data_IF_554876694309
#
_entry.id   IF_554876694309
#
_cell.length_a   1.000
_cell.length_b   1.000
_cell.length_c   1.000
_cell.angle_alpha   90.00
_cell.angle_beta   90.00
_cell.angle_gamma   90.00
#
_symmetry.space_group_name_H-M   'P 1'
#
loop_
_entity.id
_entity.type
_entity.pdbx_description
1 polymer ?
#
# COMPACT_ATOMS: atom_id res chain seq x y z
N UNK A 1 36.80 -23.02 -26.88
CA UNK A 1 36.72 -21.63 -26.09
C UNK A 1 35.45 -21.85 -25.31
N UNK A 2 35.84 -22.12 -23.48
CA UNK A 2 34.94 -22.09 -22.33
C UNK A 2 34.36 -21.12 -21.96
N UNK A 3 33.02 -20.39 -22.37
CA UNK A 3 32.60 -18.95 -21.71
C UNK A 3 32.88 -19.03 -19.91
N UNK A 4 33.43 -18.52 -19.60
CA UNK A 4 33.31 -18.50 -18.14
C UNK A 4 32.44 -17.76 -17.75
N UNK A 5 30.92 -17.78 -17.29
CA UNK A 5 30.23 -16.97 -16.60
C UNK A 5 30.78 -16.59 -15.33
N UNK A 6 31.01 -15.32 -15.42
CA UNK A 6 30.80 -14.28 -14.22
C UNK A 6 29.88 -14.86 -13.76
N UNK A 7 29.71 -14.87 -12.34
CA UNK A 7 28.43 -15.04 -11.99
C UNK A 7 27.97 -12.79 -10.99
N UNK A 8 27.41 -12.82 -11.88
CA UNK A 8 26.95 -11.19 -12.05
C UNK A 8 26.71 -11.19 -10.26
N UNK A 9 27.55 -10.44 -10.02
CA UNK A 9 27.12 -9.87 -8.35
C UNK A 9 26.11 -8.83 -8.13
N UNK A 10 25.42 -9.53 -7.92
CA UNK A 10 24.10 -8.87 -7.15
C UNK A 10 24.24 -8.35 -6.19
N UNK A 11 24.80 -7.36 -5.40
CA UNK A 11 24.85 -6.32 -4.41
C UNK A 11 23.31 -5.79 -4.32
N UNK A 12 22.75 -6.82 -3.96
CA UNK A 12 21.56 -6.85 -3.07
C UNK A 12 21.73 -6.78 -2.24
N UNK A 13 21.72 -4.81 -1.90
CA UNK A 13 21.28 -4.23 -0.64
C UNK A 13 20.49 -5.00 0.10
N UNK A 14 20.58 -6.15 0.93
CA UNK A 14 19.15 -6.72 1.66
C UNK A 14 18.93 -5.77 2.60
N UNK A 15 18.11 -5.13 1.87
CA UNK A 15 16.79 -4.63 2.62
C UNK A 15 16.17 -5.21 3.77
N UNK A 16 16.02 -4.74 5.04
CA UNK A 16 15.54 -5.28 6.15
C UNK A 16 14.32 -5.06 6.43
N UNK A 17 13.79 -6.13 7.11
CA UNK A 17 12.26 -5.77 7.51
C UNK A 17 12.26 -5.17 8.94
N UNK A 18 12.45 -3.75 8.78
CA UNK A 18 12.55 -2.90 10.07
C UNK A 18 11.11 -2.91 10.49
N UNK A 19 10.23 -2.20 9.73
CA UNK A 19 8.55 -3.10 10.53
C UNK A 19 8.37 -4.16 11.55
N UNK A 20 9.26 -4.90 11.62
CA UNK A 20 9.14 -6.21 12.69
C UNK A 20 7.78 -6.04 13.22
N UNK A 21 6.64 -6.51 12.40
CA UNK A 21 5.15 -6.80 12.88
C UNK A 21 4.77 -5.34 13.80
N UNK A 22 5.29 -3.91 13.82
CA UNK A 22 5.08 -3.30 14.91
C UNK A 22 4.18 -2.44 14.03
N UNK A 23 2.74 -2.67 14.01
CA UNK A 23 1.73 -2.31 13.74
C UNK A 23 0.59 -1.51 14.33
N UNK A 24 1.20 -1.21 14.92
CA UNK A 24 0.65 -0.33 15.99
C UNK A 24 1.34 1.27 15.63
N UNK A 25 0.88 2.26 15.56
CA UNK A 25 1.96 3.72 15.93
C UNK A 25 1.00 4.71 16.49
N UNK A 26 2.01 5.84 16.80
CA UNK A 26 1.47 6.64 18.22
C UNK A 26 1.11 8.23 17.03
N UNK A 27 2.04 8.12 15.48
CA UNK A 27 1.71 9.52 14.60
C UNK A 27 0.66 8.60 13.46
N UNK A 28 0.25 9.37 13.08
CA UNK A 28 -0.04 9.77 11.56
C UNK A 28 0.34 9.62 10.90
N UNK A 29 0.68 9.36 9.28
CA UNK A 29 1.90 9.49 8.42
C UNK A 29 3.20 8.62 8.90
N UNK A 30 3.03 8.21 9.71
CA UNK A 30 4.63 7.72 10.28
C UNK A 30 5.21 6.57 9.73
N UNK A 31 4.50 5.81 9.48
CA UNK A 31 4.50 4.48 8.64
C UNK A 31 3.88 4.44 7.79
N UNK A 32 3.64 3.55 6.57
CA UNK A 32 2.66 3.17 5.76
C UNK A 32 2.85 1.78 5.20
N UNK A 33 1.97 1.70 4.98
CA UNK A 33 2.34 -0.21 4.54
C UNK A 33 1.24 -0.09 3.38
N UNK A 34 1.93 -0.74 2.08
CA UNK A 34 1.20 -1.21 0.91
C UNK A 34 0.98 -2.32 0.37
N UNK A 35 0.12 -2.52 -0.49
CA UNK A 35 0.07 -4.04 -1.19
C UNK A 35 -0.58 -4.07 -2.42
N UNK A 36 -0.44 -4.95 -3.29
CA UNK A 36 -1.62 -4.56 -4.68
C UNK A 36 -2.17 -6.19 -4.62
N UNK A 37 -3.47 -5.73 -4.97
CA UNK A 37 -4.31 -6.85 -5.31
C UNK A 37 -4.62 -6.66 -7.23
N UNK A 38 -5.53 -7.87 -7.30
CA UNK A 38 -6.26 -8.32 -8.87
C UNK A 38 -7.55 -7.87 -9.60
N UNK A 39 -8.24 -7.35 -10.17
CA UNK A 39 -9.45 -7.51 -10.45
C UNK A 39 -9.78 -7.67 -12.09
N UNK A 40 -10.89 -8.06 -12.24
CA UNK A 40 -11.46 -8.13 -13.43
C UNK A 40 -12.32 -7.33 -14.08
N UNK A 41 -11.53 -6.59 -15.10
CA UNK A 41 -12.71 -5.70 -15.81
C UNK A 41 -12.66 -5.86 -17.29
N UNK A 42 -13.61 -5.91 -17.66
CA UNK A 42 -13.56 -6.38 -19.27
C UNK A 42 -13.62 -7.20 -19.62
N UNK A 43 -13.33 -8.28 -18.91
CA UNK A 43 -12.99 -9.76 -18.82
C UNK A 43 -11.53 -10.53 -19.12
N UNK A 44 -10.63 -8.66 -18.42
CA UNK A 44 -8.96 -8.60 -18.71
C UNK A 44 -8.60 -8.51 -16.94
N UNK A 45 -7.21 -8.80 -16.43
CA UNK A 45 -6.47 -8.72 -15.64
C UNK A 45 -6.24 -7.45 -14.93
N UNK A 46 -6.78 -6.54 -14.49
CA UNK A 46 -6.28 -5.30 -13.71
C UNK A 46 -5.75 -5.51 -12.19
N UNK A 47 -5.14 -4.35 -12.01
CA UNK A 47 -4.71 -4.35 -10.71
C UNK A 47 -4.64 -3.16 -9.90
N UNK A 48 -5.31 -3.11 -8.35
CA UNK A 48 -5.56 -2.35 -7.37
C UNK A 48 -4.07 -1.95 -6.53
N UNK A 49 -3.72 -0.87 -6.29
CA UNK A 49 -2.81 -0.54 -5.38
C UNK A 49 -3.09 0.43 -4.31
N UNK A 50 -3.32 -0.21 -3.08
CA UNK A 50 -3.17 0.87 -1.79
C UNK A 50 -2.50 1.07 -1.09
N UNK A 51 -2.00 2.38 -0.23
CA UNK A 51 -1.24 2.45 0.95
C UNK A 51 -2.49 2.89 2.22
N UNK A 52 -2.05 2.69 2.68
CA UNK A 52 -2.56 2.57 4.68
C UNK A 52 -1.52 2.79 5.22
N UNK A 53 -2.46 3.90 6.39
CA UNK A 53 -1.52 4.39 7.29
C UNK A 53 -1.54 3.77 8.77
N UNK A 54 -0.57 3.28 9.29
CA UNK A 54 -0.43 2.38 9.76
C UNK A 54 -1.02 2.74 11.74
N UNK A 55 -1.40 3.84 11.77
CA UNK A 55 -1.72 4.41 12.95
C UNK A 55 -3.53 4.82 12.95
N UNK A 56 -4.14 5.14 11.89
CA UNK A 56 -5.38 5.00 12.32
C UNK A 56 -6.08 3.87 10.88
N UNK A 57 -5.29 2.92 9.92
CA UNK A 57 -5.96 2.27 9.40
C UNK A 57 -6.44 2.57 8.22
N UNK A 58 -6.43 4.27 7.74
CA UNK A 58 -6.90 5.21 6.61
C UNK A 58 -5.99 4.64 5.71
N UNK A 59 -6.97 4.43 4.13
CA UNK A 59 -6.79 4.92 2.94
C UNK A 59 -6.04 5.71 2.37
N UNK A 60 -4.46 6.15 2.28
CA UNK A 60 -3.84 7.47 1.84
C UNK A 60 -3.68 7.61 0.52
N UNK A 61 -3.52 6.62 -0.02
CA UNK A 61 -2.72 6.69 -1.57
C UNK A 61 -3.56 5.05 -2.80
N UNK A 62 -3.65 5.16 -3.25
CA UNK A 62 -4.41 4.55 -4.07
C UNK A 62 -4.30 4.54 -5.88
N UNK A 63 -4.67 3.57 -6.41
CA UNK A 63 -4.62 3.86 -8.04
C UNK A 63 -4.73 2.51 -8.50
N UNK A 64 -5.63 2.23 -9.91
CA UNK A 64 -6.08 1.10 -10.33
C UNK A 64 -5.20 1.63 -11.73
N UNK A 65 -5.03 0.40 -12.39
CA UNK A 65 -4.44 -0.11 -14.12
C UNK A 65 -4.28 -1.24 -14.52
N UNK A 66 -4.09 -1.54 -15.91
CA UNK A 66 -4.05 -2.62 -16.84
C UNK A 66 -2.43 -3.55 -16.22
N UNK A 67 -1.32 -2.68 -15.62
CA UNK A 67 -0.14 -3.49 -15.66
C UNK A 67 0.04 -3.41 -13.99
N UNK A 68 0.86 -4.54 -13.53
CA UNK A 68 1.34 -4.75 -12.07
C UNK A 68 2.99 -4.24 -12.32
N UNK A 69 3.12 -2.51 -12.16
CA UNK A 69 4.26 -1.86 -12.06
C UNK A 69 4.31 -0.80 -11.14
N UNK A 70 6.26 -0.31 -11.47
CA UNK A 70 6.37 0.41 -10.29
C UNK A 70 5.43 2.17 -11.10
N UNK A 71 4.86 2.00 -12.30
CA UNK A 71 3.77 3.07 -12.53
C UNK A 71 2.58 3.36 -11.60
N UNK A 72 2.31 1.98 -11.25
CA UNK A 72 1.14 1.82 -10.92
C UNK A 72 1.25 2.29 -9.53
N UNK A 73 2.23 1.88 -8.48
CA UNK A 73 2.83 2.39 -7.21
C UNK A 73 2.96 4.12 -7.15
N UNK A 74 3.51 4.47 -8.10
CA UNK A 74 4.14 5.66 -8.14
C UNK A 74 2.53 6.83 -8.24
N UNK A 75 1.59 6.35 -9.05
CA UNK A 75 0.05 6.91 -8.96
C UNK A 75 -0.21 6.98 -7.91
N UNK A 76 -0.21 5.91 -7.65
CA UNK A 76 -1.21 5.70 -5.68
C UNK A 76 -0.60 6.48 -5.16
N UNK A 77 1.01 6.77 -4.89
CA UNK A 77 1.53 7.64 -4.10
C UNK A 77 1.17 9.17 -4.17
N UNK A 78 1.17 9.41 -6.00
CA UNK A 78 1.22 10.73 -5.95
C UNK A 78 -0.30 11.00 -6.02
N UNK A 79 -1.04 10.57 -5.39
CA UNK A 79 -2.69 10.49 -4.90
C UNK A 79 -2.56 10.99 -3.02
N UNK A 80 -1.56 10.68 -2.37
CA UNK A 80 -1.61 10.98 -1.08
C UNK A 80 -1.35 12.64 -1.04
N UNK A 81 -2.46 12.82 -0.32
CA UNK A 81 -2.68 14.30 -0.08
C UNK A 81 -2.54 14.22 1.10
N UNK A 82 -1.14 14.11 1.85
CA UNK A 82 -0.44 14.99 2.84
C UNK A 82 1.26 15.16 2.64
N UNK A 83 1.54 15.78 3.83
CA UNK A 83 3.21 15.77 3.60
C UNK A 83 4.16 14.53 3.21
N UNK A 84 5.31 14.11 2.47
CA UNK A 84 5.30 12.87 2.37
C UNK A 84 6.22 12.96 2.81
N UNK A 85 7.01 14.36 3.44
CA UNK A 85 8.12 14.20 4.36
C UNK A 85 7.96 13.85 6.07
N UNK A 86 6.61 13.56 6.33
CA UNK A 86 6.44 13.30 7.45
C UNK A 86 6.47 11.30 7.58
N UNK A 87 6.65 10.81 6.74
CA UNK A 87 6.82 9.27 6.26
C UNK A 87 8.38 8.61 6.63
N UNK A 88 8.16 8.02 7.57
CA UNK A 88 9.44 8.02 8.38
C UNK A 88 9.99 6.58 7.71
N UNK A 89 8.59 5.74 7.34
CA UNK A 89 9.02 4.22 6.73
C UNK A 89 7.78 3.83 6.09
N UNK A 90 8.28 3.33 5.04
CA UNK A 90 7.55 2.08 3.73
C UNK A 90 7.51 1.12 3.38
N UNK A 91 7.12 -0.17 4.30
CA UNK A 91 6.70 -1.35 4.26
C UNK A 91 5.74 -1.69 3.40
N UNK A 92 6.34 -3.11 2.47
CA UNK A 92 5.92 -3.59 1.49
C UNK A 92 6.18 -4.92 1.61
N UNK A 93 5.65 -5.88 0.69
CA UNK A 93 6.34 -7.28 0.29
C UNK A 93 7.40 -6.54 -0.72
N UNK A 94 8.36 -8.01 -1.71
CA UNK A 94 9.11 -8.13 -2.29
C UNK A 94 8.46 -7.42 -3.73
N UNK A 95 7.75 -7.33 -3.92
CA UNK A 95 7.16 -6.96 -5.36
C UNK A 95 7.90 -6.34 -6.55
N UNK A 96 8.40 -6.70 -7.36
CA UNK A 96 9.20 -5.65 -8.46
C UNK A 96 8.30 -4.63 -8.69
N UNK A 97 7.28 -4.31 -8.38
CA UNK A 97 6.61 -3.15 -8.90
C UNK A 97 6.76 -2.64 -7.05
N UNK A 98 7.43 -2.72 -6.33
CA UNK A 98 7.69 -2.01 -5.19
C UNK A 98 9.27 -2.32 -4.97
N UNK A 99 9.90 -2.63 -5.25
CA UNK A 99 11.61 -3.08 -5.74
C UNK A 99 12.18 -2.34 -6.79
N UNK A 100 12.32 -1.15 -7.38
CA UNK A 100 12.87 -0.98 -8.21
C UNK A 100 13.22 0.63 -8.25
N UNK A 101 14.29 1.04 -9.08
CA UNK A 101 14.33 2.47 -9.24
C UNK A 101 13.29 3.49 -9.01
N UNK A 102 12.18 3.67 -9.65
CA UNK A 102 11.53 4.85 -9.56
C UNK A 102 11.06 5.10 -7.91
N UNK A 103 10.66 3.78 -7.95
CA UNK A 103 10.10 3.78 -6.13
C UNK A 103 11.35 4.02 -5.28
N UNK A 104 12.55 3.85 -5.76
CA UNK A 104 14.20 4.24 -5.06
C UNK A 104 14.08 5.80 -4.74
N UNK A 105 13.79 6.40 -6.03
CA UNK A 105 14.28 7.88 -5.91
C UNK A 105 13.10 8.91 -5.50
N UNK A 106 11.37 8.14 -5.11
CA UNK A 106 10.36 9.04 -4.61
C UNK A 106 10.98 8.42 -3.12
N UNK A 107 11.75 7.37 -2.76
CA UNK A 107 12.03 7.08 -1.33
C UNK A 107 13.04 7.84 -0.52
N UNK A 108 14.05 8.25 -1.56
CA UNK A 108 15.12 9.17 -1.47
C UNK A 108 14.99 10.19 -1.08
N UNK A 109 14.21 11.30 -2.48
CA UNK A 109 14.01 12.43 -2.46
C UNK A 109 13.14 12.75 -0.95
N UNK A 110 12.11 11.91 -0.63
CA UNK A 110 11.49 12.62 0.67
C UNK A 110 12.03 11.82 2.33
N UNK A 111 13.27 10.95 2.22
CA UNK A 111 13.94 10.79 3.01
C UNK A 111 13.21 9.51 3.80
N UNK A 112 12.33 8.72 2.58
CA UNK A 112 11.65 7.55 3.58
C UNK A 112 12.43 6.49 3.82
N UNK A 113 12.42 5.87 4.77
CA UNK A 113 13.08 4.63 4.90
C UNK A 113 12.32 3.51 4.28
N UNK A 114 13.08 2.54 3.40
CA UNK A 114 12.20 1.35 2.90
C UNK A 114 12.16 0.19 3.64
N UNK A 115 11.43 -0.24 4.01
CA UNK A 115 11.41 -1.88 4.82
C UNK A 115 10.71 -3.03 4.38
N UNK A 116 11.14 -4.16 4.10
CA UNK A 116 10.41 -5.63 3.02
C UNK A 116 10.47 -6.44 4.08
N UNK A 117 8.77 -6.78 3.55
CA UNK A 117 9.02 -8.51 4.73
C UNK A 117 9.83 -9.40 4.35
N UNK A 118 10.00 -10.02 4.96
CA UNK A 118 11.33 -11.40 5.11
C UNK A 118 10.14 -12.13 3.84
N UNK A 119 10.89 -13.05 3.16
CA UNK A 119 11.07 -13.46 2.57
C UNK A 119 10.35 -15.21 2.70
N UNK A 120 8.81 -15.33 2.36
CA UNK A 120 7.67 -16.34 2.81
C UNK A 120 7.52 -16.26 4.17
N UNK A 121 7.24 -15.12 4.68
CA UNK A 121 6.92 -14.40 5.80
C UNK A 121 5.57 -13.31 5.74
N UNK A 122 3.95 -13.89 5.08
CA UNK A 122 3.19 -12.90 5.06
C UNK A 122 2.98 -12.22 5.73
N UNK A 123 2.84 -12.54 7.47
CA UNK A 123 2.31 -11.97 8.73
C UNK A 123 3.08 -10.71 8.89
N UNK A 124 4.49 -10.34 7.69
CA UNK A 124 5.10 -9.23 8.13
C UNK A 124 4.18 -7.95 7.80
N UNK A 125 3.49 -7.90 6.05
CA UNK A 125 2.13 -7.21 6.22
C UNK A 125 1.03 -7.11 6.55
N UNK A 126 0.89 -7.93 7.25
CA UNK A 126 -0.78 -8.73 7.86
C UNK A 126 -1.52 -7.48 7.60
N UNK A 127 -0.98 -6.22 7.92
CA UNK A 127 -2.37 -4.84 7.84
C UNK A 127 -2.85 -4.68 6.50
N UNK A 128 -2.02 -4.44 5.81
CA UNK A 128 -2.00 -4.44 4.61
C UNK A 128 -2.88 -5.41 3.63
N UNK A 129 -2.32 -6.88 3.84
CA UNK A 129 -3.48 -7.63 3.50
C UNK A 129 -4.69 -7.91 4.05
N UNK A 130 -4.89 -7.65 5.48
CA UNK A 130 -6.08 -7.76 5.84
C UNK A 130 -6.99 -6.33 5.16
N UNK A 131 -6.44 -5.53 4.88
CA UNK A 131 -7.24 -4.85 3.93
C UNK A 131 -7.65 -4.51 2.67
N UNK A 132 -6.91 -5.59 1.70
CA UNK A 132 -6.52 -5.85 0.96
C UNK A 132 -8.27 -6.92 0.51
N UNK A 133 -7.79 -8.16 1.69
CA UNK A 133 -9.29 -8.74 1.84
C UNK A 133 -10.62 -8.15 1.91
N UNK A 134 -10.44 -7.47 2.86
CA UNK A 134 -11.80 -6.77 3.25
C UNK A 134 -12.36 -6.10 1.84
N UNK A 135 -10.80 -5.17 1.12
CA UNK A 135 -11.31 -4.63 0.15
C UNK A 135 -12.37 -5.64 -1.43
N UNK A 136 -11.42 -6.66 -1.31
CA UNK A 136 -11.59 -8.08 -2.65
C UNK A 136 -13.34 -8.07 -2.22
N UNK A 137 -13.60 -8.29 -0.91
CA UNK A 137 -14.87 -8.91 -0.37
C UNK A 137 -16.09 -7.92 -0.21
N UNK A 138 -15.79 -6.59 0.35
CA UNK A 138 -16.63 -5.78 0.00
C UNK A 138 -17.03 -5.13 -0.53
N UNK A 139 -15.86 -4.77 -2.13
CA UNK A 139 -15.99 -4.14 -2.97
C UNK A 139 -15.62 -4.62 -4.45
N UNK A 140 -14.37 -5.77 -4.33
CA UNK A 140 -14.30 -6.25 -5.89
C UNK A 140 -15.33 -7.24 -6.42
N UNK A 141 -15.38 -8.36 -5.44
CA UNK A 141 -16.63 -9.28 -5.93
C UNK A 141 -18.05 -8.89 -5.83
N UNK A 142 -18.85 -7.61 -5.31
CA UNK A 142 -19.80 -7.19 -5.26
C UNK A 142 -20.04 -6.47 -6.35
N UNK A 143 -19.10 -6.06 -7.38
CA UNK A 143 -19.49 -5.42 -8.64
C UNK A 143 -19.04 -6.24 -9.91
N UNK A 144 -19.45 -5.60 -11.06
CA UNK A 144 -18.84 -6.29 -12.74
C UNK A 144 -18.10 -5.08 -13.00
N UNK A 145 -17.07 -4.71 -13.27
CA UNK A 145 -16.38 -3.33 -14.19
C UNK A 145 -16.42 -3.45 -15.52
N UNK A 146 -16.89 -2.46 -16.44
CA UNK A 146 -17.03 -2.72 -17.65
C UNK A 146 -15.32 -2.33 -18.20
N UNK A 147 -14.74 -1.31 -17.58
CA UNK A 147 -13.38 -0.35 -18.07
C UNK A 147 -13.07 -0.23 -17.09
N UNK A 148 -12.02 0.52 -17.28
CA UNK A 148 -10.86 1.13 -16.11
C UNK A 148 -11.37 2.53 -15.48
N UNK A 149 -12.03 3.63 -16.13
CA UNK A 149 -13.01 4.77 -15.59
C UNK A 149 -14.01 3.97 -14.41
N UNK A 150 -14.05 3.22 -15.21
CA UNK A 150 -15.55 3.18 -13.93
C UNK A 150 -14.86 2.07 -12.86
N UNK A 151 -13.90 1.25 -12.78
CA UNK A 151 -12.82 0.82 -11.87
C UNK A 151 -12.37 1.98 -10.81
N UNK A 152 -12.22 3.09 -11.82
CA UNK A 152 -11.50 3.97 -10.62
C UNK A 152 -12.52 4.96 -10.51
N UNK A 153 -13.85 5.17 -10.40
CA UNK A 153 -14.68 6.02 -10.05
C UNK A 153 -15.40 5.16 -8.97
N UNK A 154 -15.49 4.04 -9.15
CA UNK A 154 -16.15 3.27 -7.61
C UNK A 154 -14.86 3.04 -6.60
N UNK A 155 -13.67 2.63 -7.19
CA UNK A 155 -12.45 2.65 -5.85
C UNK A 155 -12.92 4.22 -5.32
N UNK A 156 -12.94 5.13 -5.92
CA UNK A 156 -12.97 6.38 -5.13
C UNK A 156 -14.00 6.56 -4.17
N UNK A 157 -14.66 6.22 -4.81
CA UNK A 157 -15.98 5.82 -3.36
C UNK A 157 -15.88 4.97 -2.35
N UNK A 158 -15.37 3.59 -2.95
CA UNK A 158 -15.20 2.98 -2.04
C UNK A 158 -14.19 3.30 -1.02
N UNK A 159 -12.84 4.05 -1.25
CA UNK A 159 -11.92 4.32 -0.15
C UNK A 159 -12.33 5.64 0.56
N UNK A 160 -13.26 6.57 -0.01
CA UNK A 160 -13.96 7.31 0.30
C UNK A 160 -15.06 7.17 2.04
N UNK A 161 -15.99 6.25 1.34
CA UNK A 161 -16.34 4.93 2.13
C UNK A 161 -16.23 4.27 3.87
N UNK A 162 -15.01 3.39 2.82
CA UNK A 162 -13.83 2.93 4.13
C UNK A 162 -13.41 3.53 4.99
N UNK A 163 -12.55 5.01 4.43
CA UNK A 163 -12.24 5.61 5.26
C UNK A 163 -12.99 6.91 6.82
N UNK A 164 -14.67 7.04 6.19
CA UNK A 164 -15.43 7.70 6.39
C UNK A 164 -16.60 7.28 7.48
N UNK A 165 -16.75 6.13 7.01
CA UNK A 165 -18.63 5.13 7.32
C UNK A 165 -17.92 3.90 7.75
N UNK A 166 -16.76 2.86 7.37
CA UNK A 166 -16.76 1.76 7.52
C UNK A 166 -15.98 1.98 9.10
N UNK A 167 -16.89 1.19 9.73
CA UNK A 167 -16.06 0.98 11.27
C UNK A 167 -15.21 -0.64 10.99
N UNK A 168 -13.65 -0.53 12.03
CA UNK A 168 -13.01 -1.17 12.26
C UNK A 168 -13.11 -1.52 13.81
N UNK A 169 -12.69 -2.94 13.90
CA UNK A 169 -12.68 -3.51 15.40
C UNK A 169 -11.28 -3.29 15.87
N UNK A 170 -10.26 -3.28 15.21
CA UNK A 170 -9.08 -2.66 15.52
C UNK A 170 -8.80 -1.26 16.14
N UNK A 171 -10.02 -0.09 15.27
CA UNK A 171 -10.08 0.79 15.97
C UNK A 171 -11.27 1.49 16.98
N UNK A 172 -11.47 0.02 17.71
CA UNK A 172 -12.74 0.41 18.80
C UNK A 172 -13.99 0.96 18.20
N UNK A 173 -14.12 0.11 16.61
CA UNK A 173 -15.30 0.18 16.05
C UNK A 173 -15.45 1.80 15.27
N UNK A 174 -14.39 2.50 15.81
CA UNK A 174 -14.22 4.18 14.66
C UNK A 174 -13.69 3.74 13.90
N UNK A 175 -14.00 4.39 12.58
CA UNK A 175 -13.78 4.92 11.13
C UNK A 175 -12.34 5.50 11.51
N UNK A 176 -11.59 4.90 10.45
CA UNK A 176 -10.13 5.44 10.08
C UNK A 176 -9.90 7.14 10.40
N UNK A 177 -11.06 8.14 9.83
CA UNK A 177 -10.95 9.62 10.16
C UNK A 177 -11.53 9.64 11.28
N UNK A 178 -12.62 9.05 12.30
CA UNK A 178 -12.81 9.38 13.26
C UNK A 178 -12.01 8.78 14.68
N UNK A 179 -11.44 7.93 14.16
CA UNK A 179 -10.14 7.70 15.26
C UNK A 179 -9.13 8.93 15.34
N UNK A 180 -8.44 9.03 14.06
CA UNK A 180 -7.79 10.34 13.83
C UNK A 180 -8.09 11.40 14.76
N UNK A 181 -9.10 11.98 14.28
CA UNK A 181 -9.45 12.45 15.24
C UNK A 181 -9.73 13.14 16.56
N UNK A 182 -10.10 12.02 16.92
CA UNK A 182 -10.43 11.17 18.22
C UNK A 182 -8.75 11.86 18.71
N UNK A 183 -8.06 11.13 18.73
CA UNK A 183 -6.17 11.05 18.53
C UNK A 183 -5.81 12.30 18.68
N UNK A 184 -6.13 13.30 17.71
CA UNK A 184 -5.36 13.96 17.05
C UNK A 184 -6.16 15.20 18.30
N UNK A 185 -6.99 15.44 18.91
CA UNK A 185 -7.87 16.76 19.57
C UNK A 185 -7.24 16.77 21.18
N UNK A 186 -6.13 15.36 21.44
CA UNK A 186 -5.79 15.49 22.82
C UNK A 186 -4.92 15.87 23.00
N UNK A 187 -4.17 16.90 22.08
CA UNK A 187 -2.78 17.18 22.38
C UNK A 187 -3.22 18.94 22.24
#
# INVERSE_FOLDING_TARGET
>A
AKYKNHPKETNEKRIKNHLNRAFNREQPMETLVSDLTYVKVGGTWHYICLFIDLFNREIVGYSAGKNKDANLVSKAISRINHNLEQIKLFHTDRGKEFDNHLIDEVLETFKIKRSLSTKGCPYDNAVAEATMKAMKTEFVKQMQFENLEQLETELFDYVNWYNNFRPHSSLQYLTPVAFKNLHMKTV
#
